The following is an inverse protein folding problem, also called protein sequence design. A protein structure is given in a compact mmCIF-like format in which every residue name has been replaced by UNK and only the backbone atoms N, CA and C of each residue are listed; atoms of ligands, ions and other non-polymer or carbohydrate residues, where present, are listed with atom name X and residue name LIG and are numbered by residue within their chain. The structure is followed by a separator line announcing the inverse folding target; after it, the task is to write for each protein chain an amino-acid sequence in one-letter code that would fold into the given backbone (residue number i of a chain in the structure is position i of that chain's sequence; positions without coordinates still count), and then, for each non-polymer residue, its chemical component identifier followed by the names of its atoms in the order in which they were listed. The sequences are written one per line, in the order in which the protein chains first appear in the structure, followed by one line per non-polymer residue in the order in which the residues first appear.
data_IF_410843579069
#
_entry.id   IF_410843579069
#
_cell.length_a   1.000
_cell.length_b   1.000
_cell.length_c   1.000
_cell.angle_alpha   90.00
_cell.angle_beta   90.00
_cell.angle_gamma   90.00
#
_symmetry.space_group_name_H-M   'P 1'
#
loop_
_entity.id
_entity.type
_entity.pdbx_description
1 polymer ?
#
# COMPACT_ATOMS: atom_id res chain seq x y z
N UNK A 1 3.68 -32.10 22.22
CA UNK A 1 3.74 -30.80 22.35
C UNK A 1 4.96 -30.12 21.64
N UNK A 2 4.92 -28.87 20.67
CA UNK A 2 3.89 -28.18 19.74
C UNK A 2 4.51 -27.97 18.35
N UNK A 3 3.46 -28.66 17.39
CA UNK A 3 4.50 -28.71 15.75
C UNK A 3 3.67 -27.38 15.13
N UNK A 4 4.67 -26.34 15.63
CA UNK A 4 3.83 -24.86 15.17
C UNK A 4 4.92 -24.11 13.93
N UNK A 5 5.56 -24.49 13.16
CA UNK A 5 6.63 -24.01 12.22
C UNK A 5 5.96 -24.46 10.45
N UNK A 6 4.31 -25.07 10.44
CA UNK A 6 4.02 -24.62 8.84
C UNK A 6 2.72 -24.12 8.87
N UNK A 7 2.29 -22.75 9.36
CA UNK A 7 1.26 -22.38 8.96
C UNK A 7 1.13 -21.17 8.06
N UNK A 8 2.51 -21.31 7.48
CA UNK A 8 2.60 -19.86 6.58
C UNK A 8 3.25 -19.77 5.16
N UNK A 9 3.78 -21.41 4.68
CA UNK A 9 4.42 -21.11 3.43
C UNK A 9 3.12 -21.75 3.06
N UNK A 10 1.90 -20.91 2.38
CA UNK A 10 1.17 -21.00 1.55
C UNK A 10 2.15 -21.11 -0.06
N UNK A 11 2.71 -22.64 -0.66
CA UNK A 11 3.31 -22.08 -1.42
C UNK A 11 2.85 -20.62 -2.90
N UNK A 12 3.94 -20.09 -3.22
CA UNK A 12 3.41 -19.03 -3.65
C UNK A 12 2.40 -19.14 -4.82
N UNK A 13 1.04 -18.86 -4.64
CA UNK A 13 0.27 -19.36 -5.05
C UNK A 13 -0.25 -18.21 -6.77
N UNK A 14 -0.59 -18.56 -7.95
CA UNK A 14 -0.51 -18.43 -8.99
C UNK A 14 -2.34 -17.69 -8.80
N UNK A 15 -2.82 -16.64 -8.12
CA UNK A 15 -4.08 -16.24 -8.55
C UNK A 15 -4.56 -15.99 -9.29
N UNK A 16 -6.00 -16.77 -10.06
CA UNK A 16 -7.02 -15.70 -10.72
C UNK A 16 -7.50 -14.63 -10.08
N UNK A 17 -8.40 -13.85 -11.20
CA UNK A 17 -8.89 -12.80 -10.95
C UNK A 17 -9.60 -12.12 -10.09
N UNK A 18 -10.71 -13.43 -9.78
CA UNK A 18 -11.53 -13.75 -9.32
C UNK A 18 -11.44 -14.50 -7.58
N UNK A 19 -9.89 -15.05 -7.79
CA UNK A 19 -9.46 -15.77 -6.18
C UNK A 19 -8.68 -14.60 -5.75
N UNK A 20 -8.46 -13.52 -6.42
CA UNK A 20 -7.47 -12.81 -5.78
C UNK A 20 -8.28 -11.54 -5.39
N UNK A 21 -9.85 -11.28 -5.50
CA UNK A 21 -10.79 -10.37 -5.33
C UNK A 21 -11.33 -11.17 -4.11
N UNK A 22 -11.16 -12.32 -4.01
CA UNK A 22 -11.86 -13.34 -3.14
C UNK A 22 -11.01 -13.11 -1.83
N UNK A 23 -9.74 -12.99 -1.80
CA UNK A 23 -8.47 -13.11 -0.74
C UNK A 23 -8.27 -11.76 -0.04
N UNK A 24 -8.59 -11.01 -1.17
CA UNK A 24 -8.64 -9.15 -0.49
C UNK A 24 -10.29 -8.95 -0.28
N UNK A 25 -11.40 -9.43 -0.15
CA UNK A 25 -12.28 -9.03 -0.41
C UNK A 25 -12.76 -7.66 -0.82
N UNK A 26 -12.57 -7.93 -2.17
CA UNK A 26 -12.81 -6.45 -3.11
C UNK A 26 -13.69 -6.90 -4.51
N UNK A 27 -14.38 -6.41 -4.59
CA UNK A 27 -14.58 -6.95 -6.48
C UNK A 27 -13.89 -6.98 -7.50
N UNK A 28 -14.03 -8.22 -8.11
CA UNK A 28 -13.09 -7.69 -9.41
C UNK A 28 -12.44 -6.70 -10.23
N UNK A 29 -14.03 -6.18 -10.45
CA UNK A 29 -13.70 -4.80 -10.97
C UNK A 29 -12.60 -3.61 -10.05
N UNK A 30 -12.58 -3.81 -9.15
CA UNK A 30 -11.73 -3.15 -7.89
C UNK A 30 -10.18 -3.43 -8.17
N UNK A 31 -10.06 -4.69 -8.83
CA UNK A 31 -8.63 -5.29 -8.61
C UNK A 31 -8.30 -4.88 -10.03
N UNK A 32 -9.21 -5.01 -10.95
CA UNK A 32 -8.63 -4.07 -12.33
C UNK A 32 -8.65 -2.83 -12.37
N UNK A 33 -9.34 -2.31 -11.64
CA UNK A 33 -8.79 -0.45 -11.41
C UNK A 33 -7.55 -0.61 -10.31
N UNK A 34 -7.19 -1.11 -9.59
CA UNK A 34 -6.37 -1.28 -8.80
C UNK A 34 -4.71 -1.35 -9.42
N UNK A 35 -5.16 -2.27 -10.45
CA UNK A 35 -4.09 -2.51 -11.65
C UNK A 35 -3.82 -1.36 -12.46
N UNK A 36 -4.71 -0.93 -12.79
CA UNK A 36 -4.76 0.21 -14.01
C UNK A 36 -3.78 1.03 -13.54
N UNK A 37 -4.14 1.50 -11.95
CA UNK A 37 -3.84 2.63 -10.66
C UNK A 37 -2.05 1.94 -10.73
N UNK A 38 -1.38 1.21 -10.87
CA UNK A 38 -0.50 0.34 -10.78
C UNK A 38 -0.56 0.54 -8.87
N UNK A 39 -1.25 0.11 -8.08
CA UNK A 39 -1.43 0.00 -7.01
C UNK A 39 -1.12 -1.95 -6.97
N UNK A 40 -2.10 -2.30 -7.22
CA UNK A 40 -1.96 -4.16 -7.63
C UNK A 40 -0.27 -4.46 -8.69
N UNK A 41 0.33 -5.22 -8.95
CA UNK A 41 0.90 -5.60 -9.77
C UNK A 41 0.39 -6.22 -11.30
N UNK A 42 1.24 -6.18 -11.99
CA UNK A 42 0.57 -6.75 -13.34
C UNK A 42 0.30 -7.92 -13.54
N UNK A 43 -0.39 -8.58 -14.06
CA UNK A 43 -0.74 -9.75 -14.06
C UNK A 43 -0.16 -10.52 -14.92
N UNK A 44 0.49 -11.83 -14.80
CA UNK A 44 1.97 -12.87 -15.55
C UNK A 44 0.70 -13.37 -16.82
N UNK A 45 0.12 -12.92 -17.95
CA UNK A 45 -0.35 -13.55 -19.06
C UNK A 45 0.54 -15.10 -19.44
N UNK A 46 -0.39 -16.44 -19.17
CA UNK A 46 -0.06 -17.21 -19.72
C UNK A 46 -0.33 -17.99 -20.60
N UNK A 47 -1.82 -17.59 -21.53
CA UNK A 47 -2.28 -17.39 -22.41
C UNK A 47 -3.20 -16.56 -22.96
N UNK A 48 -3.87 -16.15 -24.19
CA UNK A 48 -4.43 -15.56 -24.53
C UNK A 48 -6.23 -15.97 -23.55
N UNK A 49 -6.40 -14.49 -22.58
CA UNK A 49 -7.31 -14.15 -21.56
C UNK A 49 -7.13 -15.06 -20.16
N UNK A 50 -5.63 -16.00 -20.14
CA UNK A 50 -5.46 -16.70 -18.80
C UNK A 50 -4.35 -15.25 -18.02
N UNK A 51 -4.93 -14.39 -17.38
CA UNK A 51 -3.42 -14.09 -16.05
C UNK A 51 -4.17 -14.59 -15.12
N UNK A 52 -2.90 -14.30 -14.41
CA UNK A 52 -2.19 -14.57 -13.12
C UNK A 52 -2.03 -13.74 -12.06
N UNK A 53 -1.97 -13.80 -11.26
CA UNK A 53 -1.10 -12.78 -10.03
C UNK A 53 -0.49 -13.21 -9.11
N UNK A 54 0.78 -13.49 -9.00
CA UNK A 54 1.75 -13.70 -8.07
C UNK A 54 1.09 -13.60 -6.29
N UNK A 55 0.81 -14.43 -5.74
CA UNK A 55 0.23 -13.70 -4.18
C UNK A 55 1.63 -12.83 -3.63
N UNK A 56 3.16 -13.27 -3.93
CA UNK A 56 4.11 -12.90 -2.84
C UNK A 56 4.40 -11.38 -3.57
N UNK A 57 4.25 -10.67 -4.75
CA UNK A 57 4.24 -9.86 -4.87
C UNK A 57 3.55 -8.70 -4.75
N UNK A 58 1.95 -9.30 -4.56
CA UNK A 58 0.90 -8.82 -4.24
C UNK A 58 0.76 -8.42 -2.70
N UNK A 59 1.38 -8.93 -2.14
CA UNK A 59 1.91 -8.52 -0.53
C UNK A 59 3.03 -8.23 -0.21
N UNK A 60 3.86 -7.99 -1.33
CA UNK A 60 4.58 -7.12 -1.38
C UNK A 60 4.24 -5.60 -1.58
N UNK A 61 3.39 -5.45 -2.81
CA UNK A 61 2.73 -4.20 -3.51
C UNK A 61 1.71 -3.59 -2.09
N UNK A 62 0.91 -4.26 -1.30
CA UNK A 62 0.38 -4.12 0.02
C UNK A 62 1.20 -3.57 1.42
N UNK A 63 2.30 -3.96 1.02
CA UNK A 63 3.56 -3.77 2.62
C UNK A 63 4.19 -2.22 2.58
N UNK A 64 4.16 -1.89 0.53
CA UNK A 64 5.07 -0.74 0.64
C UNK A 64 3.76 0.33 0.33
N UNK A 65 2.46 0.15 0.04
CA UNK A 65 0.94 0.69 -0.07
C UNK A 65 0.94 1.31 1.81
N UNK A 66 0.96 0.37 2.44
CA UNK A 66 1.56 1.19 3.85
C UNK A 66 2.24 1.94 3.96
N UNK A 67 3.13 2.17 3.62
CA UNK A 67 4.78 3.24 3.30
C UNK A 67 3.85 4.48 3.39
N UNK A 68 2.77 5.08 2.67
CA UNK A 68 2.13 5.98 2.09
C UNK A 68 2.09 7.44 3.19
N UNK A 69 2.89 6.62 4.45
CA UNK A 69 2.46 7.71 5.65
C UNK A 69 4.20 8.54 5.63
N UNK A 70 4.47 8.80 4.44
CA UNK A 70 5.54 9.93 4.00
C UNK A 70 6.13 10.43 2.59
N UNK A 71 4.86 10.60 2.00
CA UNK A 71 4.91 11.74 1.25
C UNK A 71 5.01 12.81 1.63
N UNK A 72 6.20 13.60 1.90
CA UNK A 72 6.24 15.01 2.33
C UNK A 72 4.47 15.80 1.65
N UNK A 73 3.38 15.68 1.81
CA UNK A 73 2.52 16.56 1.21
C UNK A 73 2.97 17.84 2.00
N UNK A 74 3.69 18.89 1.64
CA UNK A 74 4.48 19.64 1.51
C UNK A 74 2.55 20.75 1.54
N UNK A 75 2.24 20.67 2.34
CA UNK A 75 0.91 21.10 2.15
C UNK A 75 1.56 22.92 2.32
N UNK A 76 1.25 24.16 1.66
CA UNK A 76 2.64 24.94 1.72
C UNK A 76 1.08 25.79 2.96
N UNK A 77 0.17 25.17 3.65
CA UNK A 77 -0.20 25.70 4.78
C UNK A 77 -0.14 25.35 5.89
N UNK A 78 0.74 24.17 5.97
CA UNK A 78 1.33 23.64 7.15
C UNK A 78 2.31 24.01 7.37
N UNK A 79 3.27 24.51 6.55
CA UNK A 79 4.73 25.51 6.62
C UNK A 79 4.22 26.54 7.52
N UNK A 80 3.20 27.54 7.09
CA UNK A 80 3.20 28.69 7.59
C UNK A 80 2.93 28.97 9.16
N UNK A 81 1.87 27.70 9.47
CA UNK A 81 1.59 27.76 10.91
C UNK A 81 3.19 27.64 11.81
N UNK A 82 4.16 26.69 11.56
CA UNK A 82 5.27 26.74 12.12
C UNK A 82 6.11 27.56 11.74
N UNK A 83 6.05 28.66 11.47
CA UNK A 83 7.02 30.02 11.12
C UNK A 83 6.41 31.09 12.36
N UNK A 84 5.10 31.13 12.14
CA UNK A 84 4.31 31.86 13.48
C UNK A 84 4.21 31.92 14.83
N UNK A 85 4.50 30.56 15.36
CA UNK A 85 5.21 30.51 16.67
C UNK A 85 6.40 30.42 16.68
N UNK A 86 7.38 30.76 15.62
CA UNK A 86 8.60 31.18 16.27
C UNK A 86 9.25 32.59 16.25
N UNK A 87 8.11 33.04 15.93
CA UNK A 87 8.28 34.46 15.57
C UNK A 87 7.77 35.47 17.02
N UNK A 88 6.95 34.85 17.97
CA UNK A 88 6.18 35.43 19.07
C UNK A 88 7.32 35.24 20.43
N UNK A 89 8.25 34.42 20.18
CA UNK A 89 9.27 34.37 21.85
C UNK A 89 10.09 35.28 22.15
N UNK A 90 10.66 35.66 20.39
CA UNK A 90 11.38 37.01 20.86
C UNK A 90 11.43 38.18 21.07
N UNK A 91 10.19 38.43 21.55
CA UNK A 91 9.63 39.98 21.93
C UNK A 91 9.32 40.06 23.51
N UNK A 92 9.87 39.55 24.43
CA UNK A 92 9.03 39.52 25.76
C UNK A 92 10.16 39.18 26.69
N UNK A 93 11.55 40.27 26.72
CA UNK A 93 12.12 40.57 28.22
C UNK A 93 11.91 41.80 28.21
N UNK A 94 11.49 42.66 29.37
CA UNK A 94 11.89 43.76 29.94
C UNK A 94 13.77 43.99 30.97
N UNK A 95 14.34 44.51 31.33
CA UNK A 95 13.57 45.66 32.00
C UNK A 95 13.54 47.76 31.30
#
# INVERSE_FOLDING_TARGET
MTNRLALDLRPSAYLSRASLARELDISESTVDEMVRRRVLPQPVALSRGCVRWCWHDVQDALAHLGGAEDSPSSDPFMEGARHATQTQEGRRDPP
#
